data_IF_695365264183
#
_entry.id   IF_695365264183
#
_cell.length_a   1.000
_cell.length_b   1.000
_cell.length_c   1.000
_cell.angle_alpha   90.00
_cell.angle_beta   90.00
_cell.angle_gamma   90.00
#
_symmetry.space_group_name_H-M   'P 1'
#
loop_
_entity.id
_entity.type
_entity.pdbx_description
1 polymer ?
#
# COMPACT_ATOMS: atom_id res chain seq x y z
N UNK A 1 10.70 -23.11 -41.69
CA UNK A 1 10.52 -22.73 -41.11
C UNK A 1 10.53 -22.23 -40.07
N UNK A 2 9.76 -21.86 -39.47
CA UNK A 2 9.84 -21.43 -38.96
C UNK A 2 9.54 -21.15 -37.95
N UNK A 3 9.26 -20.74 -37.12
CA UNK A 3 9.09 -19.85 -36.18
C UNK A 3 8.42 -20.07 -35.37
N UNK A 4 8.44 -20.04 -34.66
CA UNK A 4 7.77 -19.81 -33.80
C UNK A 4 8.00 -18.77 -32.95
N UNK A 5 7.88 -18.42 -32.23
CA UNK A 5 7.53 -17.94 -31.53
C UNK A 5 7.28 -17.81 -30.32
N UNK A 6 7.12 -17.94 -30.27
CA UNK A 6 6.29 -18.12 -28.70
C UNK A 6 6.54 -16.67 -27.88
N UNK A 7 5.87 -16.38 -27.85
CA UNK A 7 5.57 -15.54 -26.99
C UNK A 7 5.80 -15.40 -25.58
N UNK A 8 5.21 -15.39 -25.05
CA UNK A 8 5.05 -15.56 -23.88
C UNK A 8 4.95 -15.16 -22.93
N UNK A 9 5.17 -15.05 -22.71
CA UNK A 9 5.12 -14.36 -20.96
C UNK A 9 4.45 -13.20 -20.87
N UNK A 10 4.09 -12.92 -21.21
CA UNK A 10 3.61 -12.10 -20.65
C UNK A 10 2.77 -11.99 -19.52
N UNK A 11 2.20 -12.82 -19.18
CA UNK A 11 0.77 -12.91 -18.12
C UNK A 11 1.61 -12.40 -16.47
N UNK A 12 3.00 -12.74 -16.48
CA UNK A 12 3.47 -12.30 -15.58
C UNK A 12 3.47 -10.62 -14.96
N UNK A 13 3.28 -10.31 -15.68
CA UNK A 13 3.19 -8.90 -15.25
C UNK A 13 1.66 -8.49 -14.73
N UNK A 14 0.74 -9.25 -14.97
CA UNK A 14 -0.43 -9.03 -14.02
C UNK A 14 -0.29 -9.01 -12.41
N UNK A 15 0.82 -10.44 -12.42
CA UNK A 15 0.56 -10.26 -10.56
C UNK A 15 1.29 -9.68 -9.99
N UNK A 16 1.83 -8.38 -10.73
CA UNK A 16 2.14 -7.53 -10.18
C UNK A 16 1.29 -6.61 -9.38
N UNK A 17 0.63 -6.91 -8.64
CA UNK A 17 -0.82 -5.99 -7.96
C UNK A 17 -0.17 -5.31 -7.16
N UNK A 18 -0.95 -3.88 -6.99
CA UNK A 18 -1.14 -3.20 -6.19
C UNK A 18 -1.68 -2.23 -6.17
N UNK A 19 -1.40 -0.75 -5.52
CA UNK A 19 -2.45 0.00 -5.54
C UNK A 19 -1.84 1.39 -6.08
N UNK A 20 -2.23 2.18 -6.87
CA UNK A 20 -1.78 3.49 -7.40
C UNK A 20 -2.78 4.52 -7.25
N UNK A 21 -2.25 5.40 -6.37
CA UNK A 21 -2.82 6.92 -5.93
C UNK A 21 -2.04 7.80 -6.15
N UNK A 22 -2.79 9.16 -6.13
CA UNK A 22 -1.85 10.33 -6.44
C UNK A 22 -2.65 10.78 -4.73
N UNK A 23 -1.96 10.99 -4.02
CA UNK A 23 -1.53 11.52 -2.95
C UNK A 23 -1.16 12.95 -3.26
N UNK A 24 -2.91 14.00 -2.45
CA UNK A 24 -2.68 15.10 -2.24
C UNK A 24 -1.92 15.75 -1.45
N UNK A 25 -1.08 15.03 -0.62
CA UNK A 25 -0.53 16.04 0.65
C UNK A 25 1.01 15.06 0.65
N UNK A 26 1.71 15.66 1.44
CA UNK A 26 2.77 15.54 2.43
C UNK A 26 2.56 14.29 3.58
N UNK A 27 3.36 13.22 3.84
CA UNK A 27 2.86 11.59 4.14
C UNK A 27 4.23 10.96 4.45
N UNK A 28 3.89 10.31 5.60
CA UNK A 28 4.92 9.92 6.80
C UNK A 28 5.06 7.96 6.57
N UNK A 29 5.98 7.63 6.36
CA UNK A 29 5.93 6.50 6.03
C UNK A 29 7.03 5.89 7.07
N UNK A 30 6.82 5.17 8.33
CA UNK A 30 8.00 4.56 9.29
C UNK A 30 8.43 6.19 9.62
N UNK A 31 9.69 6.55 9.37
CA UNK A 31 10.03 7.66 9.86
C UNK A 31 10.69 8.68 8.08
N UNK A 32 10.06 8.19 7.23
CA UNK A 32 10.48 9.18 5.91
C UNK A 32 9.56 9.71 5.74
N UNK A 33 9.94 10.70 4.89
CA UNK A 33 8.35 12.14 4.07
C UNK A 33 8.53 11.80 3.24
N UNK A 34 7.40 11.70 2.83
CA UNK A 34 6.61 12.04 1.42
C UNK A 34 6.46 12.96 0.60
N UNK A 35 6.95 13.66 -0.29
CA UNK A 35 5.89 14.86 -1.09
C UNK A 35 4.68 14.18 -1.44
N UNK A 36 3.87 15.24 -1.74
CA UNK A 36 2.18 14.88 -1.89
C UNK A 36 2.77 14.39 -3.95
N UNK A 37 2.24 13.54 -4.33
CA UNK A 37 2.64 13.04 -5.82
C UNK A 37 2.00 11.51 -5.81
N UNK A 38 1.95 10.66 -6.96
CA UNK A 38 1.85 9.83 -7.34
C UNK A 38 2.55 8.57 -7.08
N UNK A 39 1.79 7.63 -6.37
CA UNK A 39 2.38 6.75 -5.11
C UNK A 39 1.69 5.29 -5.85
N UNK A 40 3.09 4.44 -6.21
CA UNK A 40 2.65 2.78 -5.62
C UNK A 40 2.58 1.84 -4.77
N UNK A 41 1.90 1.45 -4.21
CA UNK A 41 2.12 0.57 -2.61
C UNK A 41 1.60 -0.87 -2.95
N UNK A 42 2.91 -1.73 -2.33
CA UNK A 42 2.48 -3.13 -3.16
C UNK A 42 2.62 -3.57 -1.50
N UNK A 43 2.46 -5.02 -1.43
CA UNK A 43 2.75 -6.39 -0.58
C UNK A 43 3.60 -7.17 -1.13
N UNK A 44 4.71 -7.25 -0.73
CA UNK A 44 5.31 -7.72 -1.53
C UNK A 44 5.86 -9.68 -0.57
N UNK A 45 5.03 -9.75 -0.15
CA UNK A 45 4.66 -11.23 0.67
C UNK A 45 3.81 -11.56 0.28
N UNK A 46 2.17 -11.17 -0.01
CA UNK A 46 1.36 -11.62 -0.20
C UNK A 46 0.75 -12.54 0.76
N UNK A 47 0.66 -11.89 2.33
CA UNK A 47 0.55 -12.83 3.16
C UNK A 47 -0.63 -12.51 3.58
N UNK A 48 -1.33 -13.94 4.07
CA UNK A 48 -2.50 -14.26 4.13
C UNK A 48 -3.22 -13.93 6.11
N UNK A 49 -4.35 -13.17 6.24
CA UNK A 49 -5.06 -13.25 6.98
C UNK A 49 -5.08 -14.46 7.83
N UNK A 50 -5.26 -14.38 9.29
CA UNK A 50 -5.19 -15.94 9.88
C UNK A 50 -3.95 -17.01 9.55
N UNK A 51 -3.11 -16.68 8.68
CA UNK A 51 -1.87 -17.22 8.66
C UNK A 51 -0.49 -16.73 9.26
N UNK A 52 -0.68 -15.25 8.08
CA UNK A 52 0.20 -14.63 8.77
C UNK A 52 0.44 -13.62 9.18
N UNK A 53 1.73 -12.88 10.16
CA UNK A 53 1.08 -11.85 11.05
C UNK A 53 1.99 -11.04 10.29
N UNK A 54 2.75 -10.50 9.76
CA UNK A 54 3.72 -9.67 9.17
C UNK A 54 3.64 -9.72 7.29
N UNK A 55 3.85 -8.54 7.10
CA UNK A 55 3.94 -8.30 5.42
C UNK A 55 4.90 -7.57 5.76
N UNK A 56 5.31 -7.04 3.92
CA UNK A 56 6.37 -5.95 3.98
C UNK A 56 5.57 -5.15 2.65
N UNK A 57 5.61 -3.95 2.85
CA UNK A 57 4.82 -2.90 2.51
C UNK A 57 5.91 -2.09 1.48
N UNK A 58 5.40 -2.00 -0.21
CA UNK A 58 6.68 -1.24 -0.48
C UNK A 58 5.69 -0.28 -1.10
N UNK A 59 6.62 0.85 -0.77
CA UNK A 59 5.84 2.07 -1.72
C UNK A 59 7.16 3.30 -2.37
N UNK A 60 6.73 2.93 -3.22
CA UNK A 60 7.29 3.98 -4.64
C UNK A 60 6.54 4.82 -5.49
N UNK A 61 7.39 5.88 -5.18
CA UNK A 61 6.62 7.33 -6.15
C UNK A 61 6.88 6.71 -8.22
N UNK A 62 5.70 6.88 -8.57
CA UNK A 62 5.46 6.38 -9.97
C UNK A 62 6.91 6.99 -10.72
N UNK A 63 7.08 8.59 -10.22
CA UNK A 63 8.62 9.02 -10.82
C UNK A 63 9.81 8.51 -10.72
N UNK A 64 9.50 7.45 -9.94
CA UNK A 64 11.21 7.08 -9.30
C UNK A 64 11.62 7.53 -8.13
N UNK A 65 11.57 8.46 -7.72
CA UNK A 65 12.40 9.35 -6.96
C UNK A 65 12.47 8.97 -5.82
N UNK A 66 11.40 8.19 -4.72
CA UNK A 66 11.29 8.03 -3.62
C UNK A 66 10.61 6.41 -3.10
N UNK A 67 11.75 6.05 -2.49
CA UNK A 67 11.09 4.68 -2.56
C UNK A 67 11.44 4.40 -0.71
N UNK A 68 10.56 3.01 -0.34
CA UNK A 68 10.25 2.63 0.79
C UNK A 68 10.00 1.16 0.91
N UNK A 69 10.91 0.22 1.56
CA UNK A 69 9.96 -1.08 1.79
C UNK A 69 9.91 -1.11 3.20
N UNK A 70 8.88 -1.26 4.26
CA UNK A 70 8.55 -1.65 5.31
C UNK A 70 7.94 -2.73 6.31
N UNK A 71 8.19 -3.30 7.01
CA UNK A 71 7.40 -4.05 7.85
C UNK A 71 5.96 -3.62 8.68
N UNK A 72 5.45 -4.83 7.92
CA UNK A 72 3.87 -3.94 8.58
C UNK A 72 3.07 -5.49 9.20
N UNK A 73 1.83 -4.89 9.80
CA UNK A 73 0.86 -6.08 10.44
C UNK A 73 0.01 -6.77 9.01
N UNK A 74 -0.59 -7.95 9.56
CA UNK A 74 -1.61 -8.41 8.34
C UNK A 74 -2.53 -8.14 9.46
N UNK A 75 -3.47 -7.51 8.77
CA UNK A 75 -5.18 -6.91 9.25
C UNK A 75 -5.89 -7.71 7.89
N UNK A 76 -7.01 -9.11 8.78
CA UNK A 76 -7.79 -9.81 7.99
C UNK A 76 -9.27 -8.63 7.98
N UNK A 77 -10.28 -9.13 6.83
CA UNK A 77 -11.44 -8.58 6.80
C UNK A 77 -12.64 -10.04 6.38
N UNK A 78 -13.70 -10.05 7.01
CA UNK A 78 -14.40 -11.42 6.58
C UNK A 78 -14.68 -10.85 5.10
N UNK A 79 -14.28 -10.31 4.32
CA UNK A 79 -15.00 -9.58 3.15
C UNK A 79 -14.03 -8.98 2.31
N UNK A 80 -13.85 -9.63 1.02
CA UNK A 80 -12.54 -9.37 -0.20
C UNK A 80 -13.27 -7.84 -0.32
N UNK A 81 -12.26 -7.01 -0.37
CA UNK A 81 -11.75 -5.60 -0.41
C UNK A 81 -12.32 -5.34 -2.00
N UNK A 82 -13.48 -4.68 -2.12
CA UNK A 82 -14.11 -4.04 -3.16
C UNK A 82 -12.95 -3.38 -4.40
N UNK A 83 -12.55 -2.38 -3.57
CA UNK A 83 -11.90 -1.37 -4.25
C UNK A 83 -10.65 -1.35 -3.38
N UNK A 84 -8.99 -1.07 -4.30
CA UNK A 84 -7.88 -0.80 -3.32
C UNK A 84 -8.61 0.63 -2.92
N UNK A 85 -7.81 0.71 -1.55
CA UNK A 85 -7.73 1.70 -0.66
C UNK A 85 -6.47 2.00 0.14
N UNK A 86 -6.15 3.38 0.17
CA UNK A 86 -4.84 3.65 1.36
C UNK A 86 -5.12 4.58 2.24
N UNK A 87 -4.98 4.02 3.51
CA UNK A 87 -5.66 5.10 4.45
C UNK A 87 -4.64 5.62 4.92
N UNK A 88 -4.62 6.96 5.77
CA UNK A 88 -3.73 7.43 6.50
C UNK A 88 -4.55 8.47 7.81
N UNK A 89 -3.37 8.45 9.11
CA UNK A 89 -3.83 8.94 9.88
C UNK A 89 -3.39 10.75 9.95
N UNK A 90 -3.98 11.80 10.25
CA UNK A 90 -3.48 12.69 10.48
C UNK A 90 -3.12 13.14 11.91
N UNK A 91 -2.18 13.72 12.39
CA UNK A 91 -1.93 13.35 13.77
C UNK A 91 -0.77 14.75 13.79
N UNK A 92 -0.86 15.77 14.79
CA UNK A 92 -0.26 16.85 14.92
C UNK A 92 0.45 17.03 13.73
N UNK A 93 -0.73 17.90 12.80
CA UNK A 93 -0.36 18.38 11.62
C UNK A 93 0.81 17.68 10.54
N UNK A 94 0.51 16.18 10.99
CA UNK A 94 1.49 15.34 10.35
C UNK A 94 0.22 14.36 9.94
N UNK A 95 0.78 13.57 8.57
CA UNK A 95 -0.39 12.56 8.18
C UNK A 95 0.64 11.52 8.04
N UNK A 96 0.63 10.62 8.10
CA UNK A 96 1.08 9.31 8.11
C UNK A 96 0.10 7.98 7.37
N UNK A 97 0.98 7.16 6.34
CA UNK A 97 0.12 6.44 6.28
C UNK A 97 0.21 4.89 7.45
N UNK A 98 -0.92 4.54 7.31
CA UNK A 98 -1.23 3.69 8.10
C UNK A 98 -1.53 2.16 7.63
N UNK A 99 -2.70 2.23 6.53
CA UNK A 99 -2.97 1.16 6.13
C UNK A 99 -3.18 1.15 4.39
N UNK A 100 -3.10 -0.33 3.77
CA UNK A 100 -2.88 -0.58 2.61
C UNK A 100 -4.10 -1.75 2.41
N UNK A 101 -4.76 -1.25 1.42
CA UNK A 101 -6.01 -2.69 1.08
C UNK A 101 -5.74 -2.71 -0.37
N UNK A 102 -5.27 -4.23 -1.18
CA UNK A 102 -5.29 -4.07 -2.28
C UNK A 102 -6.42 -4.73 -2.87
N UNK A 103 -7.34 -4.84 -4.10
CA UNK A 103 -8.43 -5.14 -4.16
C UNK A 103 -8.65 -6.57 -4.49
N UNK A 104 -9.73 -6.97 -3.69
CA UNK A 104 -9.38 -8.73 -4.43
C UNK A 104 -8.67 -9.39 -3.05
N UNK A 105 -8.54 -8.87 -2.41
CA UNK A 105 -7.99 -9.46 -0.94
C UNK A 105 -8.33 -9.38 0.38
N UNK A 106 -8.53 -10.29 1.35
CA UNK A 106 -9.01 -10.45 2.48
C UNK A 106 -8.20 -10.29 3.89
N UNK A 107 -6.80 -9.87 3.09
CA UNK A 107 -5.62 -9.21 3.87
C UNK A 107 -5.21 -7.54 3.50
N UNK A 108 -5.14 -6.93 4.40
CA UNK A 108 -4.62 -5.93 3.93
C UNK A 108 -2.99 -5.43 5.16
N UNK A 109 -2.44 -4.96 4.38
CA UNK A 109 -1.08 -4.07 5.57
C UNK A 109 -1.36 -2.96 6.09
N UNK A 110 -0.87 -2.99 7.54
CA UNK A 110 -0.99 -1.56 8.86
C UNK A 110 -0.24 -1.75 9.61
N UNK A 111 0.40 0.03 9.35
CA UNK A 111 1.90 0.31 9.52
C UNK A 111 1.67 0.10 11.04
N UNK A 112 3.11 -0.15 11.83
CA UNK A 112 2.72 -0.04 13.03
C UNK A 112 2.46 1.65 14.06
N UNK A 113 2.07 1.69 14.69
CA UNK A 113 1.34 3.12 15.24
C UNK A 113 2.57 3.73 16.09
N UNK A 114 3.04 4.48 15.80
CA UNK A 114 4.29 4.73 16.88
C UNK A 114 3.73 5.51 17.96
N UNK A 115 4.13 5.28 19.29
CA UNK A 115 3.72 5.62 20.66
C UNK A 115 3.12 6.77 20.89
N UNK A 116 4.27 7.96 20.17
CA UNK A 116 3.94 9.10 20.17
C UNK A 116 2.52 9.52 19.42
N UNK A 117 1.65 8.79 18.71
CA UNK A 117 0.44 9.10 18.13
C UNK A 117 -0.08 8.58 18.96
N UNK A 118 -0.55 7.62 19.62
CA UNK A 118 -1.23 6.72 20.57
C UNK A 118 -1.54 8.10 21.62
N UNK A 119 -0.88 9.04 21.90
CA UNK A 119 -0.47 9.69 22.81
C UNK A 119 -1.57 10.63 22.55
N UNK A 120 -2.24 10.97 21.23
CA UNK A 120 -2.35 12.17 20.79
C UNK A 120 -3.79 12.17 20.72
N UNK A 121 -4.25 12.86 21.30
CA UNK A 121 -6.22 12.73 21.68
C UNK A 121 -7.04 13.11 20.28
N UNK A 122 -6.12 13.55 19.15
CA UNK A 122 -7.16 14.10 18.59
C UNK A 122 -6.45 13.43 16.72
N UNK A 123 -6.48 12.18 16.76
CA UNK A 123 -6.25 11.54 15.25
C UNK A 123 -7.48 11.55 14.55
N UNK A 124 -6.87 11.63 13.31
CA UNK A 124 -7.82 11.69 12.26
C UNK A 124 -7.63 10.92 10.89
N UNK A 125 -8.76 9.74 10.65
CA UNK A 125 -7.97 9.52 9.30
C UNK A 125 -9.10 9.73 8.31
N UNK A 126 -7.76 9.40 7.03
CA UNK A 126 -8.47 9.55 5.89
C UNK A 126 -7.98 9.14 4.82
N UNK A 127 -9.12 8.80 4.15
CA UNK A 127 -9.31 7.09 3.26
C UNK A 127 -9.17 7.74 2.08
N UNK A 128 -8.04 6.88 0.78
CA UNK A 128 -8.15 7.18 -0.30
C UNK A 128 -8.38 6.24 -1.03
N UNK A 129 -9.29 5.96 -2.15
CA UNK A 129 -9.82 5.02 -2.91
C UNK A 129 -8.94 4.87 -3.98
N UNK A 130 -8.18 3.71 -4.49
CA UNK A 130 -7.38 4.01 -5.59
C UNK A 130 -8.54 4.68 -7.14
N UNK A 131 -7.73 5.32 -7.91
CA UNK A 131 -8.78 5.73 -9.27
C UNK A 131 -8.43 4.74 -10.27
N UNK A 132 -7.17 4.74 -10.38
CA UNK A 132 -6.79 3.49 -11.41
C UNK A 132 -6.07 2.10 -10.97
N UNK A 133 -6.59 1.17 -11.64
CA UNK A 133 -5.59 0.03 -11.53
C UNK A 133 -4.41 0.09 -12.21
N UNK A 134 -3.03 -0.04 -11.65
CA UNK A 134 -2.19 -0.27 -11.94
C UNK A 134 -1.59 -1.67 -13.32
N UNK A 135 -1.29 -1.18 -14.03
CA UNK A 135 -1.01 -2.53 -14.86
C UNK A 135 0.29 -2.38 -15.65
#
# INVERSE_FOLDING_TARGET
MLSLCSSVGLAQSSRQAGVAVKVPFEFVVGNQTFPAGTYKFRSLLNSVAGKDTIDVLEVRSVEGHMYRAIVTDVVGSTEEASHPRVRFTRSGGQVFLSEVWEAGRTAGCRLQKRADLEQTAANEDVTLIASVDWR
#
